data_IF_651396473553
#
_entry.id   IF_651396473553
#
_cell.length_a   1.000
_cell.length_b   1.000
_cell.length_c   1.000
_cell.angle_alpha   90.00
_cell.angle_beta   90.00
_cell.angle_gamma   90.00
#
_symmetry.space_group_name_H-M   'P 1'
#
loop_
_entity.id
_entity.type
_entity.pdbx_description
1 polymer ?
#
# COMPACT_ATOMS: atom_id res chain seq x y z
N UNK A 1 -3.99 -12.41 12.42
CA UNK A 1 -5.73 -12.86 12.62
C UNK A 1 -6.01 -11.31 12.54
N UNK A 2 -5.66 -10.42 13.21
CA UNK A 2 -6.75 -8.86 13.16
C UNK A 2 -6.52 -8.61 11.92
N UNK A 3 -5.90 -8.53 11.08
CA UNK A 3 -5.58 -8.47 9.20
C UNK A 3 -7.13 -8.79 8.89
N UNK A 4 -7.55 -10.58 8.71
CA UNK A 4 -8.40 -11.43 8.45
C UNK A 4 -10.26 -11.09 9.30
N UNK A 5 -10.01 -9.84 10.27
CA UNK A 5 -11.21 -9.17 10.56
C UNK A 5 -11.62 -8.03 9.99
N UNK A 6 -10.70 -6.74 9.87
CA UNK A 6 -10.24 -5.60 8.81
C UNK A 6 -10.95 -6.35 7.68
N UNK A 7 -9.91 -6.86 6.89
CA UNK A 7 -10.00 -6.99 5.40
C UNK A 7 -11.49 -7.21 4.84
N UNK A 8 -11.84 -6.09 3.87
CA UNK A 8 -13.36 -6.50 3.54
C UNK A 8 -13.22 -7.81 2.35
N UNK A 9 -12.18 -8.63 2.60
CA UNK A 9 -12.07 -9.60 1.43
C UNK A 9 -11.84 -10.26 2.09
N UNK A 10 -12.31 -12.12 1.68
CA UNK A 10 -11.69 -13.19 2.38
C UNK A 10 -10.56 -13.91 2.44
N UNK A 11 -9.95 -13.45 3.82
CA UNK A 11 -8.45 -14.45 3.69
C UNK A 11 -8.65 -15.87 4.01
N UNK A 12 -7.82 -16.85 3.47
CA UNK A 12 -7.78 -18.10 3.05
C UNK A 12 -6.65 -18.44 3.87
N UNK A 13 -6.27 -19.98 4.00
CA UNK A 13 -5.06 -20.66 4.22
C UNK A 13 -4.81 -20.88 2.88
N UNK A 14 -3.36 -21.01 2.14
CA UNK A 14 -3.08 -21.84 1.03
C UNK A 14 -2.29 -22.58 1.40
N UNK A 15 -2.01 -23.97 0.16
CA UNK A 15 -1.87 -25.34 -0.12
C UNK A 15 -0.34 -25.12 1.39
N UNK A 16 0.68 -24.43 0.97
CA UNK A 16 2.07 -24.22 1.56
C UNK A 16 1.65 -23.39 3.72
N UNK A 17 0.45 -22.97 3.89
CA UNK A 17 0.27 -22.61 4.90
C UNK A 17 0.31 -20.85 5.03
N UNK A 18 0.40 -20.32 3.19
CA UNK A 18 0.48 -18.66 3.09
C UNK A 18 -1.03 -18.45 3.49
N UNK A 19 -0.91 -17.21 3.34
CA UNK A 19 -2.51 -15.97 3.28
C UNK A 19 -2.30 -16.19 1.83
N UNK A 20 -3.66 -16.40 1.50
CA UNK A 20 -4.90 -16.10 0.34
C UNK A 20 -5.65 -14.85 0.63
N UNK A 21 -6.01 -14.53 -1.18
CA UNK A 21 -7.01 -13.89 -0.82
C UNK A 21 -8.76 -14.69 -2.06
N UNK A 22 -9.68 -15.27 -1.31
CA UNK A 22 -10.53 -15.86 -2.23
C UNK A 22 -11.29 -14.80 -2.61
N UNK A 23 -11.97 -14.89 -4.27
CA UNK A 23 -12.51 -14.31 -4.84
C UNK A 23 -13.99 -14.87 -5.16
N UNK A 24 -14.96 -14.82 -4.28
CA UNK A 24 -16.16 -15.62 -4.59
C UNK A 24 -16.65 -15.33 -6.24
N UNK A 25 -16.39 -14.23 -7.14
CA UNK A 25 -16.99 -14.27 -8.44
C UNK A 25 -16.15 -15.03 -9.45
N UNK A 26 -14.67 -15.53 -8.77
CA UNK A 26 -14.34 -16.56 -9.77
C UNK A 26 -13.95 -17.79 -9.24
N UNK A 27 -14.02 -17.48 -8.42
CA UNK A 27 -14.17 -18.70 -6.90
C UNK A 27 -12.61 -19.57 -7.37
N UNK A 28 -11.56 -18.27 -7.02
CA UNK A 28 -10.42 -18.66 -7.21
C UNK A 28 -10.05 -18.16 -6.06
N UNK A 29 -8.69 -18.62 -5.56
CA UNK A 29 -7.87 -18.10 -4.36
C UNK A 29 -6.22 -17.20 -5.37
N UNK A 30 -5.59 -16.51 -4.89
CA UNK A 30 -4.98 -15.64 -5.40
C UNK A 30 -3.76 -15.50 -3.85
N UNK A 31 -2.48 -15.83 -4.32
CA UNK A 31 -1.05 -15.22 -3.67
C UNK A 31 -1.35 -13.93 -3.53
N UNK A 32 -0.55 -13.11 -2.31
CA UNK A 32 -0.04 -11.52 -2.48
C UNK A 32 0.17 -11.36 -3.68
N UNK A 33 1.30 -11.90 -4.72
CA UNK A 33 2.04 -11.89 -5.30
C UNK A 33 0.98 -11.06 -6.60
N UNK A 34 0.39 -12.35 -6.70
CA UNK A 34 -0.45 -12.28 -7.89
C UNK A 34 -1.51 -11.06 -7.86
N UNK A 35 -1.91 -10.94 -6.67
CA UNK A 35 -2.99 -9.71 -6.61
C UNK A 35 -2.09 -8.08 -6.62
N UNK A 36 -0.67 -7.97 -5.74
CA UNK A 36 0.34 -7.21 -6.51
C UNK A 36 0.78 -7.07 -7.74
N UNK A 37 0.39 -7.88 -8.25
CA UNK A 37 0.95 -8.23 -10.05
C UNK A 37 -0.26 -7.38 -10.76
N UNK A 38 -1.52 -7.50 -10.60
CA UNK A 38 -2.69 -7.06 -10.90
C UNK A 38 -2.32 -5.36 -10.65
N UNK A 39 -2.04 -4.88 -9.56
CA UNK A 39 -2.26 -3.88 -9.55
C UNK A 39 -0.62 -2.82 -10.33
N UNK A 40 0.11 -3.74 -10.27
CA UNK A 40 1.35 -3.76 -11.23
C UNK A 40 1.38 -3.24 -12.67
N UNK A 41 0.73 -4.46 -12.97
CA UNK A 41 -0.49 -4.56 -14.53
C UNK A 41 -1.15 -3.05 -14.98
N UNK A 42 -2.36 -2.86 -14.11
CA UNK A 42 -2.74 -1.55 -13.96
C UNK A 42 -2.23 -0.53 -14.24
N UNK A 43 -1.19 -0.24 -13.49
CA UNK A 43 -0.18 0.76 -13.14
C UNK A 43 0.31 0.91 -14.47
N UNK A 44 1.32 -0.30 -15.25
CA UNK A 44 1.64 -0.49 -16.45
C UNK A 44 1.13 -0.03 -17.63
N UNK A 45 0.00 -0.60 -17.37
CA UNK A 45 -1.28 0.06 -18.75
C UNK A 45 -1.24 1.82 -18.91
N UNK A 46 -1.48 2.08 -17.63
CA UNK A 46 -1.47 3.47 -17.68
C UNK A 46 -0.37 4.24 -17.70
N UNK A 47 0.67 3.55 -17.50
CA UNK A 47 2.00 4.30 -18.01
C UNK A 47 2.28 4.18 -19.27
N UNK A 48 2.18 3.00 -20.13
CA UNK A 48 2.06 2.70 -21.61
C UNK A 48 1.14 3.58 -22.44
N UNK A 49 0.04 4.02 -21.55
CA UNK A 49 -1.23 4.98 -21.95
C UNK A 49 -0.46 6.54 -21.75
N UNK A 50 0.17 7.05 -21.29
CA UNK A 50 0.75 8.19 -20.90
C UNK A 50 1.78 7.97 -22.20
N UNK A 51 2.76 7.43 -22.12
CA UNK A 51 3.89 7.42 -22.44
C UNK A 51 3.71 7.65 -23.89
N UNK A 52 2.82 6.68 -24.96
CA UNK A 52 2.59 6.22 -25.91
C UNK A 52 3.51 5.07 -26.69
N UNK A 53 4.18 4.41 -25.72
CA UNK A 53 5.30 3.15 -25.73
C UNK A 53 5.28 2.01 -24.92
N UNK A 54 5.22 1.18 -25.13
CA UNK A 54 5.45 0.14 -24.12
C UNK A 54 6.67 0.19 -23.48
N UNK A 55 5.94 -0.06 -21.95
CA UNK A 55 6.83 0.16 -20.55
C UNK A 55 7.22 -0.94 -20.13
N UNK A 56 8.51 -1.85 -20.30
CA UNK A 56 9.63 -3.27 -20.42
C UNK A 56 10.07 -3.30 -18.64
N UNK A 57 9.91 -2.14 -18.13
CA UNK A 57 11.61 -2.24 -16.96
C UNK A 57 10.59 -1.15 -15.98
N UNK A 58 11.09 -1.80 -14.72
CA UNK A 58 10.58 -0.76 -13.48
C UNK A 58 11.48 -0.96 -12.45
N UNK A 59 11.71 0.13 -11.45
CA UNK A 59 12.03 0.23 -10.03
C UNK A 59 10.71 0.64 -9.59
N UNK A 60 10.78 -0.84 -8.70
CA UNK A 60 9.75 -0.81 -7.63
C UNK A 60 10.42 -0.26 -6.32
N UNK A 61 9.45 0.68 -5.35
CA UNK A 61 9.67 0.83 -4.00
C UNK A 61 8.69 -0.23 -2.91
N UNK A 62 9.73 -0.15 -1.68
CA UNK A 62 8.87 -0.96 -0.99
C UNK A 62 9.43 -0.20 0.96
N UNK A 63 7.87 -0.45 1.57
CA UNK A 63 9.16 0.07 2.48
C UNK A 63 10.23 -0.36 3.71
N UNK A 64 10.93 0.51 4.26
CA UNK A 64 12.51 0.26 5.04
C UNK A 64 12.48 -1.35 5.36
N UNK A 65 11.55 -1.20 6.39
CA UNK A 65 11.45 -2.55 6.96
C UNK A 65 10.76 -4.17 6.63
N UNK A 66 10.56 -3.97 4.94
CA UNK A 66 10.43 -5.03 4.52
C UNK A 66 11.70 -5.95 4.60
N UNK A 67 11.68 -7.21 4.94
CA UNK A 67 12.21 -8.03 4.78
C UNK A 67 12.93 -8.56 3.90
N UNK A 68 13.83 -9.49 3.41
CA UNK A 68 14.24 -9.69 1.83
C UNK A 68 12.86 -10.70 1.32
N UNK A 69 12.39 -11.40 2.07
CA UNK A 69 11.07 -12.66 1.65
C UNK A 69 9.99 -11.38 0.79
N UNK A 70 9.96 -10.34 1.46
CA UNK A 70 8.64 -9.59 1.12
C UNK A 70 9.09 -8.95 0.08
N UNK A 71 10.41 -8.72 0.24
CA UNK A 71 11.29 -7.79 -0.96
C UNK A 71 10.90 -8.68 -2.26
N UNK A 72 11.76 -9.97 -2.31
CA UNK A 72 11.45 -11.01 -3.15
C UNK A 72 10.26 -11.42 -3.71
N UNK A 73 8.69 -10.96 -2.57
CA UNK A 73 7.60 -11.28 -3.36
C UNK A 73 7.00 -9.93 -4.22
N UNK A 74 7.48 -8.51 -3.96
CA UNK A 74 7.39 -7.66 -4.77
C UNK A 74 7.95 -7.96 -5.96
N UNK A 75 9.50 -8.03 -6.18
CA UNK A 75 10.06 -8.36 -7.12
C UNK A 75 9.44 -9.67 -8.37
N UNK A 76 9.05 -10.47 -7.07
CA UNK A 76 8.20 -12.01 -8.54
C UNK A 76 6.83 -11.16 -8.71
N UNK A 77 6.02 -10.05 -8.07
CA UNK A 77 5.12 -9.27 -8.28
C UNK A 77 4.99 -8.67 -9.92
N UNK A 78 6.13 -8.24 -10.02
CA UNK A 78 6.74 -7.51 -10.95
C UNK A 78 7.33 -8.11 -12.38
N UNK A 79 7.56 -9.58 -12.22
CA UNK A 79 7.30 -10.20 -13.34
C UNK A 79 6.48 -11.27 -13.49
N UNK A 80 5.33 -10.92 -12.96
CA UNK A 80 4.26 -11.96 -12.99
C UNK A 80 3.42 -10.71 -13.81
N UNK A 81 3.35 -9.83 -13.65
CA UNK A 81 3.10 -7.86 -14.37
C UNK A 81 3.83 -7.90 -15.92
N UNK A 82 4.57 -8.77 -15.96
CA UNK A 82 5.36 -8.44 -17.58
C UNK A 82 6.67 -7.59 -17.12
N UNK A 83 6.82 -7.54 -16.43
CA UNK A 83 7.82 -6.32 -15.99
C UNK A 83 9.49 -6.83 -15.65
N UNK A 84 10.54 -6.19 -16.33
CA UNK A 84 11.79 -6.47 -15.28
C UNK A 84 11.87 -5.60 -14.64
N UNK A 85 12.41 -5.90 -13.28
CA UNK A 85 12.12 -5.77 -11.70
C UNK A 85 13.83 -5.10 -12.30
N UNK A 86 14.06 -3.84 -12.09
CA UNK A 86 15.91 -3.32 -12.21
C UNK A 86 15.97 -3.13 -10.99
N UNK A 87 15.62 -2.64 -10.14
CA UNK A 87 15.98 -2.73 -8.64
C UNK A 87 14.88 -2.46 -7.84
N UNK A 88 14.77 -2.91 -6.55
CA UNK A 88 13.91 -2.63 -5.67
C UNK A 88 14.81 -1.54 -4.43
N UNK A 89 13.74 -0.81 -4.16
CA UNK A 89 14.29 0.24 -3.14
C UNK A 89 13.84 0.55 -1.90
N UNK A 90 13.91 0.91 -1.45
CA UNK A 90 13.47 1.79 0.16
C UNK A 90 12.40 3.14 -0.58
N UNK A 91 11.44 3.01 -0.08
CA UNK A 91 10.55 4.15 -0.48
C UNK A 91 11.24 5.38 0.61
N UNK A 92 11.48 5.55 1.57
CA UNK A 92 11.91 6.96 2.36
C UNK A 92 13.34 7.37 1.19
N UNK A 93 13.85 6.45 0.63
CA UNK A 93 15.33 6.52 -0.10
C UNK A 93 14.63 6.99 -1.57
N UNK A 94 14.02 6.71 -1.76
CA UNK A 94 12.81 7.42 -3.16
C UNK A 94 12.76 8.72 -3.05
N UNK A 95 11.92 8.72 -2.28
CA UNK A 95 11.31 9.87 -1.69
C UNK A 95 12.37 11.15 -1.54
N UNK A 96 13.37 10.67 -0.80
CA UNK A 96 14.85 11.56 -1.13
C UNK A 96 15.35 11.87 -1.97
N UNK A 97 15.59 11.12 -3.06
CA UNK A 97 16.07 11.13 -4.39
C UNK A 97 15.13 12.00 -5.03
N UNK A 98 13.86 11.83 -5.20
CA UNK A 98 12.61 12.70 -6.15
C UNK A 98 12.75 14.35 -5.00
N UNK A 99 12.90 14.37 -4.17
CA UNK A 99 13.39 15.94 -3.89
C UNK A 99 14.85 16.50 -3.81
N UNK A 100 15.68 15.63 -4.45
CA UNK A 100 17.07 16.23 -4.80
C UNK A 100 17.86 15.89 -4.05
N UNK A 101 17.48 15.39 -2.97
CA UNK A 101 18.47 15.40 -1.82
C UNK A 101 19.51 14.65 -2.23
N UNK A 102 20.17 13.72 -3.07
CA UNK A 102 21.46 12.85 -3.62
C UNK A 102 22.57 14.59 -4.05
N UNK A 103 22.03 15.65 -4.28
CA UNK A 103 23.31 16.46 -4.22
C UNK A 103 23.50 17.19 -3.25
N UNK A 104 23.27 17.35 -2.14
CA UNK A 104 23.21 17.65 -1.40
C UNK A 104 24.75 16.76 -0.16
N UNK A 105 25.50 16.97 0.67
CA UNK A 105 26.41 17.24 1.05
C UNK A 105 26.10 16.49 2.62
N UNK A 106 26.18 15.81 3.20
CA UNK A 106 26.40 14.81 4.70
C UNK A 106 24.57 15.45 5.47
N UNK A 107 23.88 15.37 5.03
CA UNK A 107 22.68 16.09 5.85
C UNK A 107 21.93 14.62 6.26
N UNK A 108 21.31 14.50 7.32
CA UNK A 108 20.35 14.09 8.12
C UNK A 108 19.11 14.19 7.44
N UNK A 109 18.09 13.47 7.60
CA UNK A 109 16.55 13.42 6.63
C UNK A 109 15.94 13.04 7.48
N UNK A 110 14.58 13.08 7.82
CA UNK A 110 13.10 12.61 8.53
C UNK A 110 12.23 13.12 7.17
N UNK A 111 11.74 11.39 6.68
CA UNK A 111 10.84 11.16 5.78
C UNK A 111 9.82 10.77 6.36
N UNK A 112 8.32 11.52 6.60
CA UNK A 112 7.04 11.24 6.98
C UNK A 112 6.42 10.74 5.79
N UNK A 113 5.70 9.38 6.30
CA UNK A 113 5.14 9.28 5.05
C UNK A 113 3.86 8.61 5.98
N UNK A 114 2.89 9.70 5.40
CA UNK A 114 1.37 9.36 6.44
C UNK A 114 0.28 8.80 4.53
N UNK A 115 0.43 7.30 4.26
CA UNK A 115 -0.75 7.20 3.82
C UNK A 115 -2.28 6.88 3.74
N UNK A 116 -2.96 6.34 3.00
CA UNK A 116 -4.01 6.20 3.65
C UNK A 116 -4.60 4.84 4.84
N UNK A 117 -3.38 4.39 4.39
CA UNK A 117 -3.82 2.50 5.39
C UNK A 117 -2.38 2.52 6.39
N UNK A 118 -1.45 3.31 6.22
CA UNK A 118 0.06 2.96 7.22
C UNK A 118 0.42 4.53 7.16
N UNK A 119 1.22 4.06 8.38
CA UNK A 119 1.85 6.05 8.59
C UNK A 119 3.48 4.90 8.86
N UNK A 120 4.61 5.75 8.60
CA UNK A 120 6.17 5.35 7.93
C UNK A 120 6.82 6.69 8.10
N UNK A 121 7.55 6.56 9.17
CA UNK A 121 8.80 7.48 9.68
C UNK A 121 10.07 7.51 9.65
N UNK A 122 10.85 7.50 9.03
CA UNK A 122 12.24 7.03 8.59
C UNK A 122 13.51 8.20 8.75
N UNK A 123 14.47 8.01 9.38
CA UNK A 123 15.73 9.38 9.52
C UNK A 123 16.78 8.37 8.77
N UNK A 124 17.05 8.83 7.29
CA UNK A 124 18.29 9.03 6.82
C UNK A 124 19.13 9.63 6.69
N UNK A 125 20.78 8.74 6.63
CA UNK A 125 21.52 9.78 6.44
C UNK A 125 22.14 10.26 4.58
N UNK A 126 22.68 11.43 4.62
CA UNK A 126 22.75 11.35 3.19
C UNK A 126 24.41 11.55 3.06
N UNK A 127 25.44 10.78 2.67
CA UNK A 127 26.82 11.12 2.45
C UNK A 127 27.16 10.67 0.82
N UNK A 128 27.92 11.71 0.43
CA UNK A 128 28.48 11.22 -1.18
C UNK A 128 27.34 10.83 -2.27
N UNK A 129 26.32 10.95 -2.24
CA UNK A 129 25.59 10.38 -3.21
C UNK A 129 25.28 8.81 -2.50
N UNK A 130 25.63 8.89 -0.99
CA UNK A 130 24.66 7.42 -0.42
C UNK A 130 23.63 8.04 -0.07
N UNK A 131 22.22 7.17 0.60
CA UNK A 131 21.34 6.51 1.48
C UNK A 131 21.47 5.65 2.43
N UNK A 132 21.60 5.89 3.64
CA UNK A 132 21.76 5.36 4.96
C UNK A 132 20.46 5.25 5.04
N UNK A 133 19.46 4.16 5.60
CA UNK A 133 18.18 4.31 6.94
C UNK A 133 19.13 3.78 8.11
N UNK A 134 19.32 4.80 8.69
CA UNK A 134 19.33 4.81 10.82
C UNK A 134 18.57 4.03 11.06
N UNK A 135 17.48 4.48 11.09
CA UNK A 135 15.89 3.76 11.90
C UNK A 135 15.13 4.37 11.16
N UNK A 136 13.95 3.24 11.20
CA UNK A 136 12.88 3.29 10.91
C UNK A 136 11.36 3.23 11.75
N UNK A 137 10.06 3.61 12.14
CA UNK A 137 9.34 3.25 12.81
C UNK A 137 8.04 4.17 12.16
N UNK A 138 6.72 3.44 12.70
CA UNK A 138 5.63 3.90 12.01
C UNK A 138 4.79 2.68 13.00
N UNK A 139 3.20 2.81 11.64
CA UNK A 139 2.12 2.04 12.55
C UNK A 139 1.69 1.37 11.20
N UNK A 140 1.39 0.30 10.86
CA UNK A 140 0.67 -0.44 9.75
C UNK A 140 -0.77 -0.55 9.61
N UNK A 141 -1.35 0.15 10.62
CA UNK A 141 -2.63 0.37 10.85
C UNK A 141 -3.76 1.56 11.14
N UNK A 142 -2.63 3.20 10.80
CA UNK A 142 -2.82 3.94 10.78
C UNK A 142 -2.33 5.02 9.51
N UNK A 143 -3.68 5.68 9.23
CA UNK A 143 -3.54 6.58 8.03
C UNK A 143 -5.29 7.67 7.78
N UNK A 144 -5.45 7.80 6.53
CA UNK A 144 -6.71 8.27 5.93
C UNK A 144 -7.88 7.63 6.02
N UNK A 145 -7.88 6.12 6.19
CA UNK A 145 -8.77 5.30 6.54
C UNK A 145 -9.38 5.54 7.75
N UNK A 146 -8.29 5.87 8.71
CA UNK A 146 -8.95 6.03 10.29
C UNK A 146 -9.58 7.59 10.42
N UNK A 147 -9.25 8.52 9.09
CA UNK A 147 -10.38 9.78 9.42
C UNK A 147 -11.74 9.15 8.68
N UNK A 148 -11.36 9.00 7.76
CA UNK A 148 -13.14 8.42 6.99
C UNK A 148 -13.89 7.28 7.90
N UNK A 149 -12.95 6.28 8.56
CA UNK A 149 -14.16 6.02 9.73
C UNK A 149 -14.47 6.75 10.51
N UNK A 150 -14.02 7.61 10.96
CA UNK A 150 -14.45 8.08 12.12
C UNK A 150 -15.64 9.43 11.65
N UNK A 151 -15.52 9.83 10.37
CA UNK A 151 -16.32 10.69 9.66
C UNK A 151 -17.58 9.58 9.41
N UNK A 152 -17.82 8.60 9.03
CA UNK A 152 -18.58 7.09 8.79
C UNK A 152 -19.29 6.76 10.30
N UNK A 153 -18.57 7.00 11.31
CA UNK A 153 -19.17 6.57 12.40
C UNK A 153 -19.69 7.96 12.57
N UNK A 154 -19.61 9.53 12.54
CA UNK A 154 -19.96 10.50 13.05
C UNK A 154 -21.41 10.51 12.33
N UNK A 155 -21.48 10.53 10.95
CA UNK A 155 -22.69 10.30 10.17
C UNK A 155 -23.60 9.26 10.72
N UNK A 156 -23.22 7.99 10.90
CA UNK A 156 -24.10 7.07 11.51
C UNK A 156 -25.00 7.64 12.34
N UNK A 157 -24.23 8.23 13.54
CA UNK A 157 -24.46 8.30 14.81
C UNK A 157 -25.49 9.61 14.76
N UNK A 158 -24.95 10.76 13.80
CA UNK A 158 -25.73 12.12 13.29
C UNK A 158 -27.15 11.54 12.84
N UNK A 159 -26.98 10.57 11.95
CA UNK A 159 -28.43 9.92 11.24
C UNK A 159 -29.30 9.50 12.31
N UNK A 160 -28.70 8.31 12.99
CA UNK A 160 -29.50 7.50 13.72
C UNK A 160 -30.40 8.54 14.70
N UNK A 161 -29.30 9.89 15.05
CA UNK A 161 -30.26 10.42 15.96
C UNK A 161 -31.62 11.37 15.32
N UNK A 162 -31.44 11.94 14.40
CA UNK A 162 -32.57 12.39 13.41
C UNK A 162 -33.46 11.69 13.11
N UNK A 163 -33.01 10.17 12.44
CA UNK A 163 -34.32 9.85 11.80
C UNK A 163 -34.27 8.15 12.77
N UNK A 164 -34.06 7.92 13.61
CA UNK A 164 -34.52 7.05 14.70
C UNK A 164 -33.38 5.53 14.05
N UNK A 165 -32.96 5.38 12.90
CA UNK A 165 -32.51 4.15 12.42
C UNK A 165 -30.96 4.10 12.40
N UNK A 166 -30.80 3.02 12.47
CA UNK A 166 -29.18 2.83 12.23
C UNK A 166 -28.54 1.64 11.65
N UNK A 167 -27.58 2.54 10.41
CA UNK A 167 -27.38 2.25 9.32
C UNK A 167 -26.00 0.83 9.60
N UNK A 168 -25.39 1.04 10.57
CA UNK A 168 -24.09 0.79 10.98
C UNK A 168 -24.35 -0.91 11.21
N UNK A 169 -25.21 -1.76 10.61
CA UNK A 169 -25.31 -2.97 10.03
C UNK A 169 -25.54 -2.93 8.42
N UNK A 170 -26.34 -1.56 8.10
CA UNK A 170 -26.40 -2.01 6.20
C UNK A 170 -24.82 -2.19 5.15
N UNK A 171 -24.82 -3.01 5.20
CA UNK A 171 -23.54 -2.97 3.83
C UNK A 171 -23.28 -2.00 2.61
N UNK A 172 -24.58 -1.85 2.25
CA UNK A 172 -24.91 -0.94 1.56
C UNK A 172 -24.63 0.77 1.60
N UNK A 173 -25.46 1.08 2.59
CA UNK A 173 -25.24 2.41 3.84
C UNK A 173 -24.25 2.53 3.84
N UNK A 174 -23.07 1.66 4.49
CA UNK A 174 -21.70 1.37 4.90
C UNK A 174 -20.76 1.78 3.93
N UNK A 175 -20.86 0.98 2.31
CA UNK A 175 -20.06 1.35 1.43
C UNK A 175 -20.31 2.83 0.74
N UNK A 176 -21.65 3.29 0.61
CA UNK A 176 -21.56 4.79 0.38
C UNK A 176 -21.41 6.11 1.11
N UNK A 177 -21.60 5.70 2.54
CA UNK A 177 -20.36 6.63 3.44
C UNK A 177 -19.11 6.43 3.17
N UNK A 178 -18.81 5.50 3.38
CA UNK A 178 -17.06 5.27 2.85
C UNK A 178 -16.61 5.90 1.52
N UNK A 179 -17.44 5.65 0.42
CA UNK A 179 -17.19 6.39 -0.69
C UNK A 179 -17.29 8.34 -0.57
N UNK A 180 -18.24 8.69 0.16
CA UNK A 180 -18.07 9.89 0.40
C UNK A 180 -17.22 10.69 1.55
N UNK A 181 -16.54 9.82 2.37
CA UNK A 181 -15.92 10.01 3.55
C UNK A 181 -14.52 10.60 2.68
#
# INVERSE_FOLDING_TARGET
>A
DQEREIAPFKVVKGPAGDARVFIPATNKEFTPQEISAMILGKLKTDAEAYLGEPVTKAVITVPAYFNDSQRQATKDAGKIAGLEVMRIINEPTASALAYGLDKKKNEKILVFDLGGGTFDVSILEVGEGVFEVKSTAGDTHLGGDDWDQKLVTWAIDAFKKEEGMDLSKDRQALQRLREAA
#
